data_IF_097673645665
#
_entry.id   IF_097673645665
#
_cell.length_a   1.000
_cell.length_b   1.000
_cell.length_c   1.000
_cell.angle_alpha   90.00
_cell.angle_beta   90.00
_cell.angle_gamma   90.00
#
_symmetry.space_group_name_H-M   'P 1'
#
loop_
_entity.id
_entity.type
_entity.pdbx_description
1 polymer ?
#
# COMPACT_ATOMS: atom_id res chain seq x y z
N UNK A 1 -11.84 2.11 12.59
CA UNK A 1 -10.89 3.79 12.18
C UNK A 1 -11.22 4.86 13.57
N UNK A 2 -10.10 5.29 13.87
CA UNK A 2 -10.54 6.30 15.11
C UNK A 2 -11.20 7.55 14.58
N UNK A 3 -12.39 7.82 15.03
CA UNK A 3 -12.99 9.19 14.51
C UNK A 3 -12.31 11.11 14.29
N UNK A 4 -10.80 10.77 14.81
CA UNK A 4 -10.05 11.58 15.26
C UNK A 4 -9.31 11.61 13.94
N UNK A 5 -9.40 10.52 13.01
CA UNK A 5 -8.91 10.25 11.67
C UNK A 5 -9.87 10.57 10.35
N UNK A 6 -11.15 10.51 10.90
CA UNK A 6 -12.32 10.24 9.56
C UNK A 6 -12.04 11.23 8.43
N UNK A 7 -11.35 12.27 8.88
CA UNK A 7 -11.27 13.62 7.70
C UNK A 7 -10.29 13.27 6.72
N UNK A 8 -9.33 12.27 7.12
CA UNK A 8 -8.45 11.76 6.14
C UNK A 8 -9.14 10.56 5.05
N UNK A 9 -11.01 10.33 5.42
CA UNK A 9 -11.51 9.06 4.74
C UNK A 9 -10.62 8.14 4.30
N UNK A 10 -10.07 6.96 5.62
CA UNK A 10 -9.64 6.20 5.38
C UNK A 10 -10.14 4.89 4.71
N UNK A 11 -10.94 4.94 4.54
CA UNK A 11 -11.89 3.70 3.74
C UNK A 11 -12.13 3.40 2.50
N UNK A 12 -11.76 5.04 1.95
CA UNK A 12 -11.66 5.06 0.71
C UNK A 12 -10.08 4.79 -0.13
N UNK A 13 -9.29 4.37 0.83
CA UNK A 13 -7.68 4.85 0.66
C UNK A 13 -7.65 3.09 0.60
N UNK A 14 -7.60 2.20 1.81
CA UNK A 14 -7.23 1.62 2.48
C UNK A 14 -8.65 0.06 2.19
N UNK A 15 -7.38 -1.14 1.37
CA UNK A 15 -8.23 -2.12 1.25
C UNK A 15 -8.21 -3.52 2.47
N UNK A 16 -9.24 -3.86 2.92
CA UNK A 16 -9.43 -5.05 3.84
C UNK A 16 -8.68 -6.36 3.77
N UNK A 17 -8.87 -6.36 2.42
CA UNK A 17 -8.07 -7.87 2.07
C UNK A 17 -7.15 -7.67 1.14
N UNK A 18 -6.76 -9.31 0.25
CA UNK A 18 -5.52 -8.91 -0.16
C UNK A 18 -6.07 -9.48 -2.24
N UNK A 19 -7.59 -10.07 -2.22
CA UNK A 19 -8.38 -10.45 -3.07
C UNK A 19 -7.96 -9.83 -4.77
N UNK A 20 -7.48 -8.63 -4.54
CA UNK A 20 -7.06 -7.49 -5.61
C UNK A 20 -5.94 -8.20 -6.04
N UNK A 21 -4.77 -8.61 -5.44
CA UNK A 21 -3.75 -8.60 -5.81
C UNK A 21 -3.42 -9.89 -6.02
N UNK A 22 -4.49 -10.66 -6.71
CA UNK A 22 -4.10 -12.18 -7.16
C UNK A 22 -4.86 -11.56 -8.90
N UNK A 23 -4.20 -12.49 -9.47
CA UNK A 23 -4.62 -12.52 -10.89
C UNK A 23 -5.86 -13.74 -10.99
N UNK A 24 -6.78 -13.42 -11.41
CA UNK A 24 -8.22 -14.18 -11.97
C UNK A 24 -7.82 -14.68 -13.21
N UNK A 25 -7.87 -15.92 -13.01
CA UNK A 25 -7.41 -17.24 -14.22
C UNK A 25 -8.77 -17.77 -14.91
N UNK A 26 -9.21 -17.40 -16.45
CA UNK A 26 -9.50 -18.34 -16.71
C UNK A 26 -8.99 -19.11 -17.91
N UNK A 27 -9.09 -20.69 -17.38
CA UNK A 27 -8.18 -21.17 -18.38
C UNK A 27 -9.18 -22.43 -19.16
N UNK A 28 -8.59 -22.37 -20.52
CA UNK A 28 -9.40 -23.25 -21.12
C UNK A 28 -8.30 -24.02 -22.45
N UNK A 29 -8.71 -25.43 -22.72
CA UNK A 29 -7.96 -26.05 -23.60
C UNK A 29 -7.62 -25.52 -24.75
N UNK A 30 -6.24 -25.78 -24.86
CA UNK A 30 -5.27 -24.51 -26.22
C UNK A 30 -5.95 -25.43 -27.33
N UNK A 31 -6.46 -26.41 -27.41
CA UNK A 31 -6.69 -27.62 -28.29
C UNK A 31 -8.08 -26.89 -29.25
N UNK A 32 -9.17 -26.16 -28.02
CA UNK A 32 -10.37 -25.56 -28.56
C UNK A 32 -10.06 -24.65 -29.27
N UNK A 33 -9.37 -23.30 -29.47
CA UNK A 33 -9.03 -22.43 -29.04
C UNK A 33 -8.33 -21.93 -30.53
N UNK A 34 -9.06 -21.09 -31.65
CA UNK A 34 -7.78 -20.99 -31.96
C UNK A 34 -7.34 -19.46 -32.37
N UNK A 35 -8.06 -18.57 -31.93
CA UNK A 35 -8.02 -16.94 -31.20
C UNK A 35 -8.56 -16.49 -30.46
N UNK A 36 -7.84 -15.54 -29.32
CA UNK A 36 -8.17 -14.86 -28.60
C UNK A 36 -7.82 -13.38 -28.52
N UNK A 37 -8.96 -12.68 -28.29
CA UNK A 37 -8.93 -10.83 -28.25
C UNK A 37 -9.81 -10.97 -27.31
N UNK A 38 -9.88 -9.70 -26.75
CA UNK A 38 -10.80 -8.81 -25.93
C UNK A 38 -10.90 -7.14 -26.34
N UNK A 39 -12.22 -6.15 -25.60
CA UNK A 39 -12.57 -5.45 -26.33
C UNK A 39 -13.35 -5.17 -25.18
N UNK A 40 -12.60 -3.55 -24.51
CA UNK A 40 -13.56 -2.69 -23.63
C UNK A 40 -14.73 -2.00 -24.40
N UNK A 41 -16.07 -2.40 -24.02
CA UNK A 41 -17.49 -1.86 -24.21
C UNK A 41 -18.37 -1.28 -23.47
N UNK A 42 -18.45 -0.15 -23.34
CA UNK A 42 -18.68 0.45 -22.12
C UNK A 42 -18.32 0.02 -20.69
N UNK A 43 -18.94 -0.47 -19.71
CA UNK A 43 -18.18 -0.53 -18.44
C UNK A 43 -17.80 -1.81 -18.17
N UNK A 44 -17.82 -2.95 -19.50
CA UNK A 44 -17.23 -4.31 -19.72
C UNK A 44 -16.11 -3.96 -20.42
N UNK A 45 -15.05 -5.56 -19.60
CA UNK A 45 -14.06 -6.24 -20.79
C UNK A 45 -14.75 -6.98 -21.51
N UNK A 46 -14.92 -6.99 -22.21
CA UNK A 46 -15.36 -8.45 -23.17
C UNK A 46 -14.10 -9.32 -23.74
N UNK A 47 -14.10 -10.94 -23.29
CA UNK A 47 -12.89 -11.26 -24.23
C UNK A 47 -13.65 -12.35 -25.04
N UNK A 48 -13.14 -12.27 -25.99
CA UNK A 48 -13.56 -13.03 -27.70
C UNK A 48 -12.38 -14.52 -27.70
N UNK A 49 -13.59 -15.37 -27.96
CA UNK A 49 -12.25 -16.74 -27.83
C UNK A 49 -13.36 -17.43 -28.93
N UNK A 50 -12.41 -17.35 -30.15
CA UNK A 50 -12.64 -18.32 -31.37
C UNK A 50 -12.51 -19.51 -31.27
N UNK A 51 -13.46 -20.37 -31.36
CA UNK A 51 -13.18 -22.08 -31.47
C UNK A 51 -12.73 -22.10 -32.33
N UNK A 52 -11.27 -23.30 -31.91
CA UNK A 52 -10.64 -24.76 -33.53
C UNK A 52 -12.00 -25.77 -33.83
N UNK A 53 -12.04 -25.99 -34.99
CA UNK A 53 -12.73 -27.07 -35.54
C UNK A 53 -14.08 -27.66 -34.04
N UNK A 54 -14.67 -26.49 -32.81
CA UNK A 54 -15.39 -27.72 -31.90
C UNK A 54 -16.23 -26.39 -31.45
N UNK A 55 -17.17 -26.88 -30.65
CA UNK A 55 -18.10 -25.97 -29.76
C UNK A 55 -17.61 -25.68 -28.51
N UNK A 56 -17.30 -24.07 -28.17
CA UNK A 56 -16.97 -23.76 -26.72
C UNK A 56 -18.05 -23.70 -25.54
N UNK A 57 -18.16 -24.38 -24.73
CA UNK A 57 -19.02 -23.80 -23.48
C UNK A 57 -18.78 -24.13 -22.09
N UNK A 58 -19.33 -23.16 -21.40
CA UNK A 58 -18.99 -22.50 -20.17
C UNK A 58 -18.18 -23.77 -19.15
N UNK A 59 -18.37 -24.82 -19.41
CA UNK A 59 -18.19 -26.08 -18.64
C UNK A 59 -16.41 -26.44 -19.31
N UNK A 60 -16.38 -26.00 -20.34
CA UNK A 60 -14.98 -25.77 -21.09
C UNK A 60 -13.87 -25.20 -20.44
N UNK A 61 -14.27 -24.54 -19.32
CA UNK A 61 -13.59 -23.42 -18.80
C UNK A 61 -13.03 -23.72 -17.43
N UNK A 62 -11.98 -23.57 -17.06
CA UNK A 62 -11.83 -23.77 -15.13
C UNK A 62 -11.64 -22.30 -14.89
N UNK A 63 -11.68 -21.78 -13.52
CA UNK A 63 -11.73 -20.79 -13.12
C UNK A 63 -10.61 -20.88 -11.71
N UNK A 64 -9.66 -20.03 -11.62
CA UNK A 64 -8.65 -20.30 -10.11
C UNK A 64 -8.38 -18.91 -10.39
N UNK A 65 -7.53 -18.94 -9.06
CA UNK A 65 -6.76 -17.61 -8.86
C UNK A 65 -5.17 -17.99 -9.23
N UNK A 66 -4.57 -17.08 -9.50
CA UNK A 66 -3.02 -17.16 -9.62
C UNK A 66 -2.35 -16.67 -8.36
N UNK A 67 -1.25 -16.81 -8.63
CA UNK A 67 0.09 -16.09 -7.42
C UNK A 67 -0.09 -14.80 -6.73
N UNK A 68 0.38 -13.99 -6.17
CA UNK A 68 0.69 -12.98 -5.74
C UNK A 68 1.29 -12.01 -6.36
N UNK A 69 0.82 -11.16 -7.02
CA UNK A 69 1.32 -9.67 -8.18
C UNK A 69 1.76 -9.02 -7.38
N UNK A 70 2.91 -9.29 -6.13
CA UNK A 70 3.56 -8.35 -5.50
C UNK A 70 4.44 -8.35 -5.48
N UNK A 71 5.32 -7.00 -5.92
CA UNK A 71 6.53 -6.71 -6.10
C UNK A 71 7.60 -6.44 -4.84
N UNK A 72 6.33 -6.03 -3.80
CA UNK A 72 7.35 -5.08 -2.52
C UNK A 72 6.09 -4.67 -1.52
N UNK A 73 6.55 -5.40 -0.41
CA UNK A 73 5.81 -4.91 0.68
C UNK A 73 6.04 -4.14 1.64
N UNK A 74 5.76 -3.40 2.13
CA UNK A 74 6.16 -1.93 2.93
C UNK A 74 5.20 -2.17 4.62
N UNK A 75 5.73 -2.56 5.43
CA UNK A 75 5.14 -2.68 6.86
C UNK A 75 5.41 -1.47 7.51
N UNK A 76 4.75 -0.67 8.33
CA UNK A 76 4.76 0.60 8.78
C UNK A 76 4.16 -0.06 10.38
N UNK A 77 5.66 0.60 11.09
CA UNK A 77 5.09 0.34 12.72
C UNK A 77 5.38 -0.80 12.97
N UNK A 78 5.35 -2.18 12.82
CA UNK A 78 5.37 -3.48 12.93
C UNK A 78 6.60 -3.95 13.76
N UNK A 79 6.50 -4.42 14.64
CA UNK A 79 7.34 -5.17 15.87
C UNK A 79 8.17 -6.25 15.83
N UNK A 80 7.20 -7.10 15.24
CA UNK A 80 7.57 -8.60 14.73
C UNK A 80 6.14 -8.79 14.29
N UNK A 81 6.48 -10.08 13.70
CA UNK A 81 5.78 -10.65 12.46
C UNK A 81 4.62 -10.85 13.08
N UNK A 82 4.25 -11.25 14.41
CA UNK A 82 2.75 -11.68 14.55
C UNK A 82 1.69 -10.40 14.92
N UNK A 83 2.63 -9.06 14.49
CA UNK A 83 1.90 -7.92 14.39
C UNK A 83 1.28 -7.11 12.72
N UNK A 84 1.73 -8.39 12.17
CA UNK A 84 1.43 -8.35 10.69
C UNK A 84 0.14 -8.44 10.67
N UNK A 85 -0.65 -7.83 9.26
CA UNK A 85 -2.10 -7.96 9.30
C UNK A 85 -2.51 -9.47 8.64
N UNK A 86 -4.15 -9.55 9.22
CA UNK A 86 -4.06 -10.97 9.48
C UNK A 86 -3.96 -11.78 7.42
N UNK A 87 -4.38 -10.83 6.63
CA UNK A 87 -4.41 -10.94 5.61
C UNK A 87 -3.13 -11.56 4.80
N UNK A 88 -1.55 -10.68 5.53
CA UNK A 88 -0.24 -10.81 4.81
C UNK A 88 -0.02 -12.63 5.98
N UNK A 89 -0.47 -12.51 6.83
CA UNK A 89 -0.44 -13.46 8.17
C UNK A 89 -1.01 -14.82 7.44
N UNK A 90 -2.02 -15.15 6.79
CA UNK A 90 -2.56 -16.18 6.04
C UNK A 90 -1.61 -16.62 4.85
N UNK A 91 -1.53 -15.24 4.14
CA UNK A 91 -0.62 -15.47 3.12
C UNK A 91 1.16 -15.17 3.31
N UNK A 92 1.35 -16.06 3.71
CA UNK A 92 2.93 -16.39 3.95
C UNK A 92 3.94 -16.02 2.58
N UNK A 93 3.22 -16.60 1.21
CA UNK A 93 4.15 -16.69 0.49
C UNK A 93 4.45 -14.90 -0.55
N UNK A 94 3.88 -13.73 0.07
CA UNK A 94 3.76 -12.56 -0.23
C UNK A 94 4.41 -11.99 0.41
N UNK A 95 5.28 -12.61 2.04
CA UNK A 95 6.18 -12.22 2.28
C UNK A 95 7.27 -12.68 1.77
N UNK A 96 7.52 -14.06 1.31
CA UNK A 96 8.82 -14.41 0.63
C UNK A 96 9.17 -14.34 -0.81
N UNK A 97 8.19 -13.98 -1.53
CA UNK A 97 7.73 -13.41 -2.99
C UNK A 97 8.59 -12.20 -3.19
N UNK A 98 7.89 -11.32 -2.96
CA UNK A 98 8.09 -9.92 -2.70
C UNK A 98 9.71 -9.33 -1.76
N UNK A 99 10.19 -8.49 -2.17
CA UNK A 99 10.87 -7.30 -1.40
C UNK A 99 10.19 -6.52 -0.14
N UNK A 100 11.03 -7.11 1.09
CA UNK A 100 10.16 -6.24 2.03
C UNK A 100 10.78 -5.31 3.02
N UNK A 101 10.09 -4.67 3.16
CA UNK A 101 10.68 -3.49 4.15
C UNK A 101 10.35 -2.99 5.12
N UNK A 102 10.67 -2.89 6.08
CA UNK A 102 9.98 -2.71 7.51
C UNK A 102 10.93 -1.12 7.89
N UNK A 103 9.61 0.01 7.98
CA UNK A 103 9.98 1.26 8.79
C UNK A 103 9.31 1.31 10.22
N UNK A 104 9.94 1.60 11.25
CA UNK A 104 9.52 1.79 12.42
C UNK A 104 10.39 2.86 13.37
N UNK A 105 9.53 3.58 14.06
CA UNK A 105 9.85 4.62 14.75
C UNK A 105 10.34 4.05 15.86
N UNK A 106 11.17 3.44 16.25
CA UNK A 106 11.40 2.54 17.09
C UNK A 106 12.87 1.83 16.72
N UNK A 107 13.07 0.52 17.29
CA UNK A 107 13.58 -0.79 17.42
C UNK A 107 12.98 -1.45 15.76
N UNK A 108 13.92 -1.57 15.48
CA UNK A 108 13.94 -2.75 13.70
C UNK A 108 13.52 -4.45 14.05
N UNK A 109 12.17 -4.86 13.97
CA UNK A 109 11.79 -5.86 13.69
C UNK A 109 12.89 -7.16 13.56
N UNK A 110 13.40 -6.96 12.91
CA UNK A 110 14.70 -7.99 11.99
C UNK A 110 13.52 -9.18 11.21
N UNK A 111 12.29 -8.84 10.43
CA UNK A 111 11.70 -9.57 9.81
C UNK A 111 11.64 -9.45 8.04
N UNK A 112 12.06 -7.92 7.50
CA UNK A 112 11.88 -7.99 6.36
C UNK A 112 13.32 -7.77 5.49
N UNK A 113 13.71 -7.79 4.35
CA UNK A 113 14.79 -8.04 3.74
C UNK A 113 15.28 -6.42 4.04
N UNK A 114 14.71 -5.39 4.29
CA UNK A 114 15.50 -4.13 4.84
C UNK A 114 14.56 -3.65 5.72
N UNK A 115 15.83 -3.21 6.97
CA UNK A 115 14.77 -3.12 8.06
C UNK A 115 15.06 -1.24 8.08
N UNK A 116 14.55 -0.34 8.57
CA UNK A 116 14.89 1.23 8.68
C UNK A 116 13.82 1.10 10.02
N UNK A 117 14.80 1.12 11.03
CA UNK A 117 14.23 1.47 12.31
C UNK A 117 14.65 2.69 13.26
N UNK A 118 14.38 3.79 13.23
CA UNK A 118 14.75 4.90 14.05
C UNK A 118 14.24 5.00 15.59
N UNK A 119 14.53 5.14 16.77
CA UNK A 119 14.49 5.45 17.51
C UNK A 119 14.13 6.94 18.22
N UNK A 120 14.98 7.70 17.49
CA UNK A 120 14.74 8.85 17.50
C UNK A 120 13.83 9.34 16.96
N UNK A 121 13.24 8.67 15.67
CA UNK A 121 12.16 9.25 14.98
C UNK A 121 10.90 9.97 15.81
N UNK A 122 10.47 10.86 15.92
CA UNK A 122 8.84 11.00 16.54
C UNK A 122 7.72 10.16 16.15
N UNK A 123 7.85 10.05 15.10
CA UNK A 123 6.69 9.21 14.40
C UNK A 123 7.54 8.28 12.76
N UNK A 124 6.47 7.59 12.57
CA UNK A 124 6.89 7.00 11.20
C UNK A 124 6.10 7.76 10.14
N UNK A 125 5.25 8.54 10.43
CA UNK A 125 4.72 9.57 9.28
C UNK A 125 5.56 10.54 9.44
N UNK A 126 6.95 11.00 10.41
CA UNK A 126 8.49 11.57 10.08
C UNK A 126 9.71 11.04 9.15
N UNK A 127 9.68 9.81 9.26
CA UNK A 127 10.12 9.12 8.30
C UNK A 127 9.86 8.95 6.86
N UNK A 128 8.27 8.37 6.89
CA UNK A 128 7.87 8.47 5.79
C UNK A 128 8.34 9.62 5.14
N UNK A 129 7.92 10.80 5.80
CA UNK A 129 8.03 12.20 5.04
C UNK A 129 9.34 12.12 4.73
N UNK A 130 10.24 12.39 5.12
CA UNK A 130 11.99 12.35 4.94
C UNK A 130 11.85 10.89 3.85
N UNK A 131 11.53 10.49 3.75
CA UNK A 131 11.66 9.36 2.61
C UNK A 131 11.02 10.14 1.41
N UNK A 132 9.66 11.00 1.26
CA UNK A 132 9.62 11.14 0.41
C UNK A 132 9.97 12.60 -0.35
N UNK A 133 10.57 13.57 0.91
CA UNK A 133 11.45 14.55 0.63
C UNK A 133 13.16 13.86 -0.54
N UNK A 134 13.72 13.08 0.36
CA UNK A 134 15.05 12.45 -0.53
C UNK A 134 14.41 11.56 -1.74
N UNK A 135 13.35 11.14 -2.09
CA UNK A 135 13.41 10.28 -3.56
C UNK A 135 12.31 11.19 -4.18
N UNK A 136 12.37 12.37 -3.74
CA UNK A 136 11.63 13.57 -4.82
C UNK A 136 12.67 13.61 -6.26
N UNK A 137 12.04 13.58 -7.05
CA UNK A 137 12.89 13.89 -8.32
C UNK A 137 12.70 15.07 -9.52
N UNK A 138 12.02 15.37 -10.38
CA UNK A 138 10.98 16.51 -10.70
C UNK A 138 10.04 16.92 -10.30
N UNK A 139 8.84 15.68 -9.63
CA UNK A 139 7.58 16.02 -9.28
C UNK A 139 7.35 16.14 -7.57
N UNK A 140 6.98 16.87 -7.21
CA UNK A 140 6.51 17.16 -6.00
C UNK A 140 5.59 16.20 -5.19
N UNK A 141 6.14 14.74 -5.00
CA UNK A 141 5.31 14.24 -4.32
C UNK A 141 4.12 14.03 -3.05
N UNK A 142 4.49 15.26 -2.32
CA UNK A 142 4.03 15.83 -1.18
C UNK A 142 3.03 17.19 -1.77
N UNK A 143 1.95 16.36 -2.41
CA UNK A 143 0.60 16.98 -2.05
C UNK A 143 0.00 17.34 -1.22
N UNK A 144 -1.02 18.25 -1.26
CA UNK A 144 -1.89 18.88 -0.15
C UNK A 144 -2.56 17.59 0.81
N UNK A 145 -2.84 16.51 0.09
CA UNK A 145 -3.81 15.07 1.02
C UNK A 145 -2.73 14.71 1.79
N UNK A 146 -1.79 14.24 1.06
CA UNK A 146 -0.27 13.28 1.68
C UNK A 146 0.14 14.32 2.66
N UNK A 147 0.35 16.02 2.28
CA UNK A 147 1.33 16.49 3.32
C UNK A 147 0.00 16.50 4.89
N UNK A 148 -1.11 16.27 4.21
CA UNK A 148 -2.23 16.70 5.39
C UNK A 148 -1.90 15.20 6.48
N UNK A 149 -2.34 14.19 5.96
CA UNK A 149 -1.93 12.38 6.60
C UNK A 149 -0.87 12.64 7.46
N UNK A 150 0.59 12.64 6.90
CA UNK A 150 1.51 12.57 7.39
C UNK A 150 2.10 13.92 8.34
N UNK A 151 1.52 15.51 8.57
CA UNK A 151 1.22 15.86 9.37
C UNK A 151 0.29 15.21 10.63
N UNK A 152 -0.97 15.49 10.29
CA UNK A 152 -2.00 14.68 11.32
C UNK A 152 -0.96 13.41 12.13
N UNK A 153 -0.01 12.44 11.21
CA UNK A 153 0.84 11.44 12.31
C UNK A 153 1.27 11.97 12.97
N UNK A 154 2.29 13.17 12.32
CA UNK A 154 3.14 13.96 13.81
C UNK A 154 2.70 14.28 14.65
N UNK A 155 1.62 15.32 14.35
CA UNK A 155 0.77 16.09 15.95
C UNK A 155 0.36 14.68 16.54
N UNK A 156 -0.27 13.91 16.03
CA UNK A 156 -0.33 12.50 17.39
C UNK A 156 0.43 12.00 17.76
N UNK A 157 1.47 11.76 17.22
CA UNK A 157 2.95 10.71 18.21
C UNK A 157 3.57 11.81 19.08
N UNK A 158 3.48 13.07 18.56
CA UNK A 158 4.48 13.66 19.51
C UNK A 158 3.16 14.69 20.85
N UNK A 159 2.04 14.38 20.32
CA UNK A 159 1.26 15.21 21.43
C UNK A 159 0.92 16.55 21.37
N UNK A 160 0.63 16.77 19.76
CA UNK A 160 0.90 18.18 19.17
C UNK A 160 2.09 19.23 19.68
N UNK A 161 3.06 18.41 19.56
CA UNK A 161 4.52 19.32 19.65
C UNK A 161 4.45 19.30 20.87
N UNK A 162 4.32 18.36 22.06
CA UNK A 162 4.62 18.44 23.59
C UNK A 162 4.80 17.97 24.25
N UNK A 163 5.77 16.68 23.21
CA UNK A 163 6.47 15.78 24.71
C UNK A 163 7.52 15.86 23.69
N UNK A 164 8.60 14.86 24.24
CA UNK A 164 10.14 14.99 24.34
C UNK A 164 10.60 14.32 22.92
N UNK A 165 9.56 13.59 22.12
CA UNK A 165 9.68 13.40 20.71
C UNK A 165 9.73 14.67 19.84
N UNK A 166 9.25 15.74 20.38
CA UNK A 166 9.54 16.70 19.44
C UNK A 166 10.86 17.17 19.05
N UNK A 167 11.68 16.81 18.15
CA UNK A 167 13.02 17.33 17.57
C UNK A 167 12.77 18.30 16.58
N UNK A 168 13.95 19.15 16.74
CA UNK A 168 14.05 20.04 15.73
C UNK A 168 13.85 19.63 14.03
N UNK A 169 14.07 18.50 13.49
CA UNK A 169 14.01 17.47 12.09
C UNK A 169 12.62 17.63 12.33
N UNK A 170 12.14 16.81 13.32
CA UNK A 170 10.50 17.15 13.74
C UNK A 170 9.40 18.32 13.07
N UNK A 171 9.92 19.24 13.85
CA UNK A 171 9.55 21.08 13.63
C UNK A 171 9.82 21.26 12.21
N UNK A 172 11.21 20.90 11.27
CA UNK A 172 11.59 21.38 9.91
C UNK A 172 10.59 20.75 8.90
N UNK A 173 10.42 19.45 9.39
CA UNK A 173 9.46 18.56 8.45
C UNK A 173 7.99 19.11 8.32
N UNK A 174 7.81 18.87 9.69
CA UNK A 174 6.30 19.85 9.85
C UNK A 174 5.71 21.41 9.04
N UNK A 175 6.86 22.24 8.93
CA UNK A 175 6.61 23.27 8.33
C UNK A 175 6.97 23.19 6.68
N UNK A 176 7.59 21.82 6.15
CA UNK A 176 7.56 21.79 4.89
C UNK A 176 6.30 21.37 4.47
N UNK A 177 5.89 20.32 5.29
CA UNK A 177 4.29 19.78 5.32
C UNK A 177 3.50 20.90 5.19
N UNK A 178 3.60 21.47 6.17
CA UNK A 178 2.45 23.03 6.01
C UNK A 178 2.92 23.66 4.70
N UNK A 179 3.97 24.16 4.58
CA UNK A 179 4.30 25.07 3.26
C UNK A 179 3.67 23.99 1.30
N UNK A 180 3.82 22.67 1.64
CA UNK A 180 2.97 21.77 0.33
C UNK A 180 1.61 22.04 0.25
N UNK A 181 0.90 22.58 1.56
CA UNK A 181 -0.56 22.68 1.47
C UNK A 181 -1.23 21.55 3.02
N UNK A 182 -0.43 21.10 3.54
CA UNK A 182 -0.83 20.42 5.08
C UNK A 182 -2.31 21.12 5.77
N UNK A 183 -3.12 20.32 5.83
CA UNK A 183 -4.43 21.09 6.24
C UNK A 183 -4.62 20.90 7.45
N UNK A 184 -3.58 22.35 8.22
CA UNK A 184 -3.87 22.51 9.76
C UNK A 184 -4.76 22.16 10.70
N UNK A 185 -5.87 22.95 10.25
CA UNK A 185 -6.98 23.30 10.57
C UNK A 185 -8.17 22.25 10.86
N UNK A 186 -7.75 21.16 9.90
CA UNK A 186 -8.88 19.88 10.03
C UNK A 186 -7.69 18.86 11.32
N UNK A 187 -6.26 18.72 11.56
CA UNK A 187 -5.89 18.47 12.73
C UNK A 187 -6.03 18.92 14.10
#
# INVERSE_FOLDING_TARGET
>A
IPNAIEFLEPEKTFEANTDSLQDFIIALDKEKADHLRYKIDGDYVKVFITPYKTTINESDMEFSHGDYNVDLVISLNVSEVGDLDAALSEYGRIMHDATSINITAGVAGNFGDIEWGDPEASSVSEMVGSLADAIKDKDDILDKSISTALLAGIVAATNRFSNERTTAETMALASKLMAAGADQQLI
#
